data_IF_262382582700
#
_entry.id   IF_262382582700
#
_cell.length_a   1.000
_cell.length_b   1.000
_cell.length_c   1.000
_cell.angle_alpha   90.00
_cell.angle_beta   90.00
_cell.angle_gamma   90.00
#
_symmetry.space_group_name_H-M   'P 1'
#
loop_
_entity.id
_entity.type
_entity.pdbx_description
1 polymer ?
#
# COMPACT_ATOMS: atom_id res chain seq x y z
N UNK A 1 -27.22 64.77 -11.34
CA UNK A 1 -28.76 63.98 -11.19
C UNK A 1 -28.52 63.02 -9.97
N UNK A 2 -28.75 63.41 -8.65
CA UNK A 2 -28.93 61.61 -7.39
C UNK A 2 -29.95 60.48 -8.77
N UNK A 3 -29.17 59.58 -8.25
CA UNK A 3 -30.05 58.10 -8.59
C UNK A 3 -30.43 57.59 -7.28
N UNK A 4 -31.70 57.39 -7.16
CA UNK A 4 -32.56 56.75 -6.74
C UNK A 4 -32.58 55.27 -6.15
N UNK A 5 -32.53 55.23 -4.91
CA UNK A 5 -32.59 53.41 -4.51
C UNK A 5 -33.55 52.71 -5.86
N UNK A 6 -32.61 51.57 -6.14
CA UNK A 6 -33.40 50.69 -7.39
C UNK A 6 -34.61 49.88 -6.37
N UNK A 7 -34.63 50.05 -5.51
CA UNK A 7 -36.05 49.90 -4.39
C UNK A 7 -37.36 50.55 -4.66
N UNK A 8 -38.11 50.28 -5.74
CA UNK A 8 -39.30 50.80 -6.35
C UNK A 8 -40.38 51.96 -5.15
N UNK A 9 -39.93 51.56 -3.72
CA UNK A 9 -41.04 51.92 -2.43
C UNK A 9 -39.87 53.11 -1.71
N UNK A 10 -38.76 53.75 -2.16
CA UNK A 10 -37.42 54.02 -1.42
C UNK A 10 -36.85 55.09 -2.74
N UNK A 11 -37.64 56.68 -1.93
CA UNK A 11 -37.14 57.61 -2.53
C UNK A 11 -35.41 58.26 -2.09
N UNK A 12 -34.79 57.96 -1.03
CA UNK A 12 -33.46 57.52 -0.48
C UNK A 12 -32.33 58.04 -1.53
N UNK A 13 -31.78 58.67 -1.43
CA UNK A 13 -30.58 58.73 -2.71
C UNK A 13 -29.69 57.29 -2.13
N UNK A 14 -28.96 57.08 -3.67
CA UNK A 14 -28.18 55.99 -3.72
C UNK A 14 -27.01 56.23 -3.08
N UNK A 15 -26.22 54.96 -1.78
CA UNK A 15 -25.10 55.40 -1.48
C UNK A 15 -24.00 54.50 -1.87
N UNK A 16 -24.21 52.88 -1.74
CA UNK A 16 -23.78 52.01 -2.22
C UNK A 16 -24.43 51.21 -2.84
N UNK A 17 -23.05 50.43 -4.32
CA UNK A 17 -23.89 49.61 -4.85
C UNK A 17 -23.20 48.09 -4.90
N UNK A 18 -24.32 47.44 -4.29
CA UNK A 18 -23.89 45.86 -4.42
C UNK A 18 -23.06 45.47 -5.27
N UNK A 19 -21.51 45.15 -4.97
CA UNK A 19 -20.65 44.26 -6.15
C UNK A 19 -21.42 43.18 -6.41
N UNK A 20 -22.55 42.27 -5.52
CA UNK A 20 -22.68 40.74 -6.05
C UNK A 20 -23.78 41.08 -6.99
N UNK A 21 -24.49 41.85 -6.75
CA UNK A 21 -25.84 42.06 -7.14
C UNK A 21 -26.08 43.16 -8.32
N UNK A 22 -25.15 44.17 -8.43
CA UNK A 22 -25.08 45.65 -9.56
C UNK A 22 -26.56 46.45 -9.13
N UNK A 23 -26.98 46.35 -7.87
CA UNK A 23 -28.00 46.92 -7.45
C UNK A 23 -27.45 47.83 -6.51
N UNK A 24 -28.02 49.50 -7.06
CA UNK A 24 -27.93 50.73 -6.66
C UNK A 24 -28.70 50.75 -5.05
N UNK A 25 -28.30 50.47 -3.74
CA UNK A 25 -29.32 50.61 -2.52
C UNK A 25 -28.72 52.02 -1.47
N UNK A 26 -29.60 52.50 -0.83
CA UNK A 26 -29.46 53.40 -0.12
C UNK A 26 -29.07 52.30 1.23
N UNK A 27 -28.04 53.34 2.36
CA UNK A 27 -27.65 52.25 3.27
C UNK A 27 -28.64 51.48 4.33
N UNK A 28 -29.87 52.14 4.29
CA UNK A 28 -30.78 50.75 4.85
C UNK A 28 -31.23 49.66 4.53
N UNK A 29 -31.38 49.60 2.92
CA UNK A 29 -31.71 48.43 2.20
C UNK A 29 -30.24 47.87 1.78
N UNK A 30 -29.04 48.01 2.18
CA UNK A 30 -28.01 47.71 1.56
C UNK A 30 -27.69 46.72 2.82
N UNK A 31 -27.97 47.07 4.14
CA UNK A 31 -27.97 46.19 5.86
C UNK A 31 -28.72 45.16 5.43
N UNK A 32 -30.23 45.85 5.10
CA UNK A 32 -31.26 44.81 5.32
C UNK A 32 -30.63 43.61 3.97
N UNK A 33 -30.27 44.10 2.88
CA UNK A 33 -29.63 43.27 2.10
C UNK A 33 -28.64 41.94 2.51
N UNK A 34 -27.98 42.76 3.29
CA UNK A 34 -26.37 41.82 3.81
C UNK A 34 -27.36 41.21 4.63
N UNK A 35 -28.52 41.51 5.40
CA UNK A 35 -28.98 40.76 6.75
C UNK A 35 -29.92 39.55 5.85
N UNK A 36 -30.40 39.92 4.88
CA UNK A 36 -30.84 38.91 3.82
C UNK A 36 -30.03 37.68 3.67
N UNK A 37 -28.68 37.65 2.95
CA UNK A 37 -27.55 36.89 2.70
C UNK A 37 -27.31 36.26 3.78
N UNK A 38 -27.18 36.94 4.71
CA UNK A 38 -26.37 36.29 6.32
C UNK A 38 -27.13 34.45 6.49
N UNK A 39 -28.47 34.16 6.19
CA UNK A 39 -29.00 33.38 6.43
C UNK A 39 -29.00 32.23 5.51
N UNK A 40 -28.99 32.72 4.25
CA UNK A 40 -28.62 31.84 3.00
C UNK A 40 -27.06 30.97 3.31
N UNK A 41 -26.23 32.27 3.39
CA UNK A 41 -24.45 31.75 3.59
C UNK A 41 -24.40 30.75 4.96
N UNK A 42 -25.11 30.94 6.10
CA UNK A 42 -25.13 29.71 7.01
C UNK A 42 -26.22 28.56 6.90
N UNK A 43 -26.96 28.49 5.94
CA UNK A 43 -27.55 27.13 5.51
C UNK A 43 -26.79 26.78 4.49
N UNK A 44 -26.09 27.62 3.93
CA UNK A 44 -24.93 26.34 3.06
C UNK A 44 -24.11 25.98 3.69
N UNK A 45 -23.82 26.65 4.41
CA UNK A 45 -22.66 26.38 5.56
C UNK A 45 -22.66 24.81 6.46
N UNK A 46 -24.36 24.56 6.75
CA UNK A 46 -24.80 23.76 7.50
C UNK A 46 -24.54 22.42 6.45
N UNK A 47 -25.25 22.93 5.61
CA UNK A 47 -25.05 21.79 4.51
C UNK A 47 -23.78 20.97 4.52
N UNK A 48 -23.24 22.13 4.17
CA UNK A 48 -21.08 21.42 3.88
C UNK A 48 -20.83 20.84 4.77
N UNK A 49 -21.31 21.34 6.53
CA UNK A 49 -20.80 20.64 7.22
C UNK A 49 -21.16 18.90 7.49
N UNK A 50 -23.06 19.00 6.96
CA UNK A 50 -23.74 18.09 6.93
C UNK A 50 -22.80 16.48 6.03
N UNK A 51 -22.33 17.45 4.91
CA UNK A 51 -21.63 16.71 3.90
C UNK A 51 -20.25 16.38 4.70
N UNK A 52 -19.67 16.90 5.05
CA UNK A 52 -18.29 16.89 5.67
C UNK A 52 -18.55 15.90 6.89
N UNK A 53 -19.41 15.78 7.29
CA UNK A 53 -19.61 14.92 8.98
C UNK A 53 -20.18 13.36 8.37
N UNK A 54 -20.67 13.65 7.27
CA UNK A 54 -20.92 12.24 6.47
C UNK A 54 -19.85 11.72 5.89
N UNK A 55 -19.30 12.43 5.43
CA UNK A 55 -17.66 12.00 4.75
C UNK A 55 -16.94 11.17 6.01
N UNK A 56 -16.71 11.86 7.08
CA UNK A 56 -15.50 11.56 8.16
C UNK A 56 -17.04 10.28 8.45
N UNK A 57 -17.66 10.09 8.53
CA UNK A 57 -18.46 8.75 9.41
C UNK A 57 -17.99 7.60 7.93
N UNK A 58 -17.73 7.86 7.03
CA UNK A 58 -17.21 6.83 5.57
C UNK A 58 -16.20 6.04 6.18
N UNK A 59 -16.64 4.94 6.67
CA UNK A 59 -15.57 3.50 7.70
C UNK A 59 -14.82 2.74 6.03
N UNK A 60 -13.34 3.23 6.21
CA UNK A 60 -12.95 2.23 4.83
C UNK A 60 -12.84 0.96 4.92
N UNK A 61 -13.01 0.46 6.39
CA UNK A 61 -12.61 -1.17 6.70
C UNK A 61 -14.64 -1.41 6.00
N UNK A 62 -15.76 -1.27 6.27
CA UNK A 62 -17.20 -1.41 5.78
C UNK A 62 -17.05 -0.95 3.99
N UNK A 63 -16.46 0.00 3.56
CA UNK A 63 -15.73 -0.15 1.95
C UNK A 63 -15.25 -1.07 1.64
N UNK A 64 -14.37 -1.49 2.24
CA UNK A 64 -13.33 -2.42 1.48
C UNK A 64 -13.83 -3.99 1.80
N UNK A 65 -15.02 -4.09 2.36
CA UNK A 65 -15.44 -5.37 3.42
C UNK A 65 -15.93 -6.28 2.12
N UNK A 66 -16.77 -6.00 1.25
CA UNK A 66 -17.10 -6.82 -0.14
C UNK A 66 -15.83 -6.95 -0.76
N UNK A 67 -14.75 -6.45 -1.17
CA UNK A 67 -13.74 -6.97 -2.17
C UNK A 67 -12.81 -7.72 -1.39
N UNK A 68 -12.88 -7.54 -0.13
CA UNK A 68 -12.00 -8.43 0.68
C UNK A 68 -12.34 -9.67 0.80
N UNK A 69 -13.82 -9.78 1.22
CA UNK A 69 -14.48 -11.16 0.28
C UNK A 69 -14.56 -11.87 -0.42
N UNK A 70 -14.53 -11.13 -1.08
CA UNK A 70 -14.04 -11.42 -2.47
C UNK A 70 -12.95 -11.91 -2.95
N UNK A 71 -11.87 -11.52 -2.41
CA UNK A 71 -10.35 -12.06 -2.55
C UNK A 71 -9.93 -13.34 -1.99
N UNK A 72 -10.95 -13.08 -0.44
CA UNK A 72 -10.78 -14.69 0.58
C UNK A 72 -11.38 -15.63 -0.32
N UNK A 73 -12.77 -15.35 -0.95
CA UNK A 73 -13.65 -16.32 -1.36
C UNK A 73 -12.37 -16.61 -2.47
N UNK A 74 -11.91 -15.87 -3.27
CA UNK A 74 -10.78 -16.42 -4.26
C UNK A 74 -9.90 -17.33 -4.10
N UNK A 75 -9.29 -17.13 -2.37
CA UNK A 75 -8.06 -17.75 -2.34
C UNK A 75 -8.78 -19.31 -1.57
N UNK A 76 -9.84 -19.06 -1.18
CA UNK A 76 -10.69 -20.60 -0.61
C UNK A 76 -10.84 -21.15 -1.67
N UNK A 77 -11.30 -21.30 -2.81
CA UNK A 77 -11.57 -21.60 -4.06
C UNK A 77 -10.50 -22.10 -4.76
N UNK A 78 -9.47 -21.02 -4.55
CA UNK A 78 -8.04 -22.19 -5.29
C UNK A 78 -7.95 -22.91 -4.10
N UNK A 79 -7.53 -22.87 -3.30
CA UNK A 79 -6.99 -24.11 -2.90
C UNK A 79 -7.82 -25.29 -2.92
N UNK A 80 -9.05 -24.82 -3.16
CA UNK A 80 -9.51 -26.74 -3.32
C UNK A 80 -9.41 -26.82 -4.54
N UNK A 81 -9.16 -26.48 -5.31
CA UNK A 81 -8.88 -26.57 -7.09
C UNK A 81 -7.68 -27.52 -7.05
N UNK A 82 -6.38 -27.04 -5.77
CA UNK A 82 -5.14 -27.46 -5.31
C UNK A 82 -5.49 -28.61 -5.31
N UNK A 83 -6.35 -28.86 -4.04
CA UNK A 83 -6.34 -29.86 -3.09
C UNK A 83 -6.69 -30.78 -4.34
N UNK A 84 -7.86 -30.91 -4.97
CA UNK A 84 -8.37 -31.76 -6.72
C UNK A 84 -7.75 -32.40 -7.32
N UNK A 85 -6.46 -31.29 -7.59
CA UNK A 85 -5.61 -31.35 -8.92
C UNK A 85 -4.66 -32.54 -7.95
N UNK A 86 -4.06 -32.85 -6.74
CA UNK A 86 -3.91 -33.63 -5.46
C UNK A 86 -3.98 -34.78 -5.36
N UNK A 87 -5.54 -34.74 -5.28
CA UNK A 87 -5.93 -36.05 -4.94
C UNK A 87 -5.79 -36.71 -6.42
N UNK A 88 -6.72 -36.21 -7.64
CA UNK A 88 -6.67 -36.73 -8.64
C UNK A 88 -4.93 -37.55 -9.01
N UNK A 89 -3.82 -36.76 -8.81
CA UNK A 89 -2.65 -37.07 -9.32
C UNK A 89 -2.45 -38.29 -8.19
N UNK A 90 -2.98 -38.44 -6.76
CA UNK A 90 -2.81 -39.66 -5.91
C UNK A 90 -3.48 -40.34 -6.40
N UNK A 91 -4.28 -40.87 -6.75
CA UNK A 91 -5.82 -41.49 -7.65
C UNK A 91 -4.45 -42.55 -9.05
N UNK A 92 -4.10 -40.92 -10.00
CA UNK A 92 -3.48 -41.82 -11.33
C UNK A 92 -2.51 -42.24 -10.30
N UNK A 93 -2.06 -41.97 -9.35
CA UNK A 93 -0.14 -42.80 -9.31
C UNK A 93 -0.98 -44.28 -8.86
N UNK A 94 -1.82 -44.40 -7.75
CA UNK A 94 -2.40 -45.59 -7.09
C UNK A 94 -2.78 -46.33 -8.37
N UNK A 95 -3.71 -45.69 -9.30
CA UNK A 95 -3.76 -46.66 -10.84
C UNK A 95 -2.97 -47.37 -10.96
N UNK A 96 -1.42 -47.00 -11.73
CA UNK A 96 -0.46 -47.39 -12.67
C UNK A 96 0.03 -48.21 -11.27
N UNK A 97 0.12 -47.90 -10.00
CA UNK A 97 0.52 -49.55 -9.24
C UNK A 97 -0.36 -50.66 -9.24
N UNK A 98 -1.83 -50.37 -9.07
CA UNK A 98 -2.70 -51.44 -8.87
C UNK A 98 -2.63 -52.07 -10.45
N UNK A 99 -2.46 -51.53 -11.22
CA UNK A 99 -2.18 -51.95 -12.54
C UNK A 99 -1.26 -53.45 -13.47
N UNK A 100 -0.04 -52.74 -12.30
CA UNK A 100 1.58 -53.31 -12.42
C UNK A 100 1.09 -54.68 -11.47
N UNK A 101 0.93 -54.66 -10.20
CA UNK A 101 0.07 -55.54 -9.52
C UNK A 101 -1.02 -56.46 -9.87
N UNK A 102 -1.97 -55.83 -10.49
CA UNK A 102 -3.01 -57.01 -11.01
C UNK A 102 -2.06 -57.69 -12.38
N UNK A 103 -1.67 -56.92 -13.13
CA UNK A 103 -0.47 -57.93 -14.23
C UNK A 103 0.17 -59.26 -13.47
N UNK A 104 1.07 -59.26 -12.18
CA UNK A 104 1.88 -60.00 -12.32
C UNK A 104 1.25 -60.87 -10.97
N UNK A 105 -0.14 -60.45 -10.45
CA UNK A 105 -0.94 -61.56 -10.04
C UNK A 105 -1.67 -62.29 -11.55
N UNK A 106 -2.15 -61.86 -12.29
CA UNK A 106 -2.28 -62.61 -13.18
C UNK A 106 -1.16 -63.74 -13.91
N UNK A 107 -0.44 -63.51 -14.24
CA UNK A 107 1.25 -64.18 -14.22
C UNK A 107 1.43 -64.79 -13.53
N UNK A 108 1.01 -65.04 -12.71
CA UNK A 108 1.18 -66.00 -11.32
C UNK A 108 0.11 -67.27 -11.65
N UNK A 109 -1.12 -66.60 -11.20
CA UNK A 109 -2.25 -67.14 -11.52
C UNK A 109 -2.03 -67.96 -13.14
N UNK A 110 -1.88 -67.66 -14.22
CA UNK A 110 -1.51 -68.81 -15.20
C UNK A 110 -0.38 -69.61 -15.58
N UNK A 111 0.39 -68.84 -14.41
CA UNK A 111 1.34 -69.97 -14.31
C UNK A 111 1.27 -71.34 -13.25
N UNK A 112 0.49 -70.89 -12.46
CA UNK A 112 -0.09 -72.31 -11.35
C UNK A 112 -1.41 -72.64 -11.91
N UNK A 113 -2.27 -72.18 -13.13
CA UNK A 113 -3.04 -73.27 -13.48
C UNK A 113 -2.67 -74.19 -14.45
N UNK A 114 -1.38 -73.30 -14.99
CA UNK A 114 -0.16 -74.28 -15.96
C UNK A 114 0.34 -75.33 -15.40
N UNK A 115 1.04 -75.46 -14.33
CA UNK A 115 1.22 -76.39 -13.28
C UNK A 115 -0.10 -77.12 -12.85
N UNK A 116 -0.97 -76.63 -12.61
CA UNK A 116 -1.98 -77.77 -12.08
C UNK A 116 -2.60 -78.81 -13.51
N UNK A 117 -2.55 -77.94 -14.57
CA UNK A 117 -2.95 -78.91 -15.87
C UNK A 117 -1.74 -79.85 -16.40
N UNK A 118 -0.38 -79.63 -15.91
CA UNK A 118 0.55 -80.46 -16.39
C UNK A 118 0.57 -81.72 -15.03
N UNK A 119 0.00 -81.30 -14.36
CA UNK A 119 0.21 -82.46 -12.35
C UNK A 119 -1.06 -83.26 -13.36
N UNK A 120 -2.42 -82.82 -13.56
CA UNK A 120 -3.72 -83.38 -14.33
C UNK A 120 -3.15 -84.41 -15.62
N UNK A 121 -2.38 -84.15 -16.27
CA UNK A 121 -2.12 -85.50 -17.67
C UNK A 121 -0.77 -85.91 -17.07
N UNK A 122 -0.16 -85.81 -16.21
CA UNK A 122 1.02 -86.62 -15.88
C UNK A 122 2.32 -87.28 -16.98
N UNK A 123 2.04 -85.96 -18.12
CA UNK A 123 3.07 -86.74 -18.94
C UNK A 123 3.98 -85.21 -19.48
N UNK A 124 4.27 -85.07 -17.81
CA UNK A 124 5.48 -83.73 -17.90
C UNK A 124 6.92 -84.06 -18.22
N UNK A 125 7.41 -83.20 -19.24
CA UNK A 125 8.62 -83.92 -19.67
C UNK A 125 9.91 -83.11 -18.60
N UNK A 126 10.99 -83.45 -18.50
CA UNK A 126 11.83 -82.50 -17.65
C UNK A 126 12.48 -81.26 -18.68
N UNK A 127 12.18 -81.18 -19.92
CA UNK A 127 12.18 -79.87 -20.52
C UNK A 127 11.13 -78.82 -20.09
N UNK A 128 9.46 -79.05 -20.13
CA UNK A 128 8.58 -78.52 -18.82
C UNK A 128 8.69 -77.92 -17.69
N UNK A 129 9.40 -79.08 -17.03
CA UNK A 129 9.71 -78.56 -15.44
C UNK A 129 10.66 -77.56 -16.09
N UNK A 130 12.04 -77.76 -16.37
CA UNK A 130 12.91 -76.27 -16.66
C UNK A 130 12.43 -74.90 -17.55
N UNK A 131 11.47 -75.30 -18.38
CA UNK A 131 11.03 -73.74 -18.48
C UNK A 131 9.92 -73.41 -17.22
N UNK A 132 9.06 -74.16 -16.77
CA UNK A 132 8.77 -73.62 -15.98
C UNK A 132 9.03 -72.75 -14.77
N UNK A 133 10.37 -73.67 -13.84
CA UNK A 133 11.27 -73.02 -13.29
C UNK A 133 11.93 -71.64 -13.55
N UNK A 134 12.42 -71.72 -14.80
CA UNK A 134 12.76 -70.22 -15.67
C UNK A 134 12.11 -69.21 -15.38
N UNK A 135 10.64 -69.54 -15.58
CA UNK A 135 9.91 -68.71 -15.38
C UNK A 135 9.19 -68.37 -14.50
N UNK A 136 9.24 -68.93 -13.31
CA UNK A 136 8.88 -68.84 -12.00
C UNK A 136 10.11 -68.01 -11.47
N UNK A 137 11.46 -68.38 -11.55
CA UNK A 137 12.56 -67.39 -11.56
C UNK A 137 12.67 -65.99 -11.92
N UNK A 138 12.35 -66.22 -13.02
CA UNK A 138 12.50 -64.86 -14.12
C UNK A 138 10.91 -63.80 -13.33
N UNK A 139 9.74 -63.99 -12.88
CA UNK A 139 8.84 -63.75 -12.49
C UNK A 139 9.19 -63.42 -10.82
N UNK A 140 10.20 -63.86 -10.08
CA UNK A 140 10.50 -63.53 -9.00
C UNK A 140 11.12 -62.27 -8.89
N UNK A 141 12.28 -62.93 -9.84
CA UNK A 141 13.22 -61.53 -9.77
C UNK A 141 12.41 -59.82 -10.45
N UNK A 142 11.47 -60.23 -11.27
CA UNK A 142 10.47 -59.30 -11.78
C UNK A 142 10.15 -58.26 -10.65
N UNK A 143 9.28 -59.55 -9.63
CA UNK A 143 8.32 -59.08 -8.70
C UNK A 143 9.70 -58.03 -7.30
N UNK A 144 10.86 -58.92 -7.48
CA UNK A 144 11.77 -58.22 -6.10
C UNK A 144 12.29 -56.86 -6.81
N UNK A 145 12.19 -56.51 -8.75
CA UNK A 145 12.50 -55.56 -9.32
C UNK A 145 11.59 -54.56 -8.62
N UNK A 146 10.22 -54.81 -8.51
CA UNK A 146 9.23 -53.71 -8.24
C UNK A 146 9.20 -53.10 -7.11
N UNK A 147 9.84 -54.04 -6.08
CA UNK A 147 10.26 -52.85 -4.54
C UNK A 147 11.24 -51.82 -4.89
N UNK A 148 11.79 -51.43 -6.34
CA UNK A 148 12.61 -50.81 -6.79
C UNK A 148 12.02 -50.24 -7.92
N UNK A 149 10.95 -49.90 -8.07
CA UNK A 149 10.03 -49.24 -9.09
C UNK A 149 9.69 -48.21 -8.46
N UNK A 150 10.62 -47.14 -8.30
CA UNK A 150 10.60 -45.57 -7.96
C UNK A 150 9.89 -45.07 -9.35
N UNK A 151 8.73 -44.94 -9.07
CA UNK A 151 8.10 -44.05 -9.86
C UNK A 151 8.40 -42.94 -9.69
N UNK A 152 8.99 -42.04 -11.22
CA UNK A 152 9.83 -40.64 -10.61
C UNK A 152 8.91 -40.07 -10.86
N UNK A 153 8.36 -39.08 -9.77
CA UNK A 153 7.61 -37.97 -10.13
C UNK A 153 7.98 -36.62 -10.18
N UNK A 154 7.79 -36.12 -11.31
CA UNK A 154 8.51 -34.85 -11.57
C UNK A 154 7.61 -33.53 -11.13
N UNK A 155 7.98 -33.00 -10.23
CA UNK A 155 6.97 -31.60 -9.80
C UNK A 155 7.80 -30.16 -9.97
N UNK A 156 6.90 -29.45 -10.71
CA UNK A 156 6.99 -27.76 -11.64
C UNK A 156 6.37 -27.43 -10.35
N UNK A 157 7.33 -26.46 -10.09
CA UNK A 157 7.00 -25.12 -9.13
C UNK A 157 5.33 -24.61 -9.84
N UNK A 158 4.55 -24.09 -8.78
CA UNK A 158 2.77 -23.24 -9.04
C UNK A 158 3.44 -21.64 -8.82
N UNK A 159 3.04 -21.17 -10.25
CA UNK A 159 3.60 -20.03 -10.80
C UNK A 159 2.27 -19.20 -10.92
N UNK A 160 2.23 -18.17 -9.87
CA UNK A 160 1.79 -16.89 -9.54
C UNK A 160 1.75 -15.84 -10.67
N UNK A 161 0.96 -15.60 -11.48
CA UNK A 161 1.54 -14.39 -12.09
C UNK A 161 0.33 -13.07 -11.68
N UNK A 162 1.09 -12.00 -11.49
CA UNK A 162 0.75 -10.65 -10.76
C UNK A 162 -0.59 -10.00 -11.53
N UNK A 163 -0.57 -10.59 -12.76
CA UNK A 163 -2.30 -10.02 -13.03
C UNK A 163 -3.79 -10.89 -12.80
N UNK A 164 -3.15 -11.74 -12.16
CA UNK A 164 -4.51 -12.80 -11.33
C UNK A 164 -5.78 -12.07 -11.01
N UNK A 165 -5.20 -10.98 -9.94
CA UNK A 165 -6.13 -10.09 -9.68
C UNK A 165 -6.14 -8.64 -10.35
N UNK A 166 -7.22 -7.87 -10.58
CA UNK A 166 -6.60 -6.82 -10.77
C UNK A 166 -7.86 -6.17 -10.04
N UNK A 167 -7.23 -4.95 -9.40
CA UNK A 167 -7.83 -4.20 -8.20
C UNK A 167 -7.70 -2.72 -9.27
N UNK A 168 -9.00 -2.29 -9.79
CA UNK A 168 -8.97 -1.08 -10.38
C UNK A 168 -9.98 -0.75 -9.79
N UNK A 169 -9.41 0.88 -9.07
CA UNK A 169 -9.88 1.83 -8.11
C UNK A 169 -10.79 2.55 -9.59
N UNK A 170 -12.35 2.41 -9.61
CA UNK A 170 -13.38 3.42 -10.72
C UNK A 170 -13.92 4.61 -9.85
N UNK A 171 -12.74 5.28 -9.68
CA UNK A 171 -12.79 6.95 -9.50
C UNK A 171 -13.28 7.59 -11.25
N UNK A 172 -14.22 6.94 -11.32
CA UNK A 172 -15.21 7.91 -12.17
C UNK A 172 -15.61 9.31 -11.89
N UNK A 173 -14.45 10.18 -12.16
CA UNK A 173 -14.21 11.40 -11.25
C UNK A 173 -15.43 12.53 -12.58
N UNK A 174 -15.78 11.81 -13.63
CA UNK A 174 -16.45 12.26 -14.95
C UNK A 174 -18.21 12.18 -14.48
N UNK A 175 -18.23 11.52 -13.63
CA UNK A 175 -19.78 11.32 -13.58
C UNK A 175 -20.17 12.26 -12.19
N UNK A 176 -19.22 12.53 -11.73
CA UNK A 176 -19.19 13.98 -10.43
C UNK A 176 -20.18 15.09 -10.98
N UNK A 177 -20.98 15.33 -11.00
CA UNK A 177 -21.46 16.88 -11.32
C UNK A 177 -20.70 17.90 -10.59
N UNK A 178 -20.30 18.55 -11.61
CA UNK A 178 -19.20 20.09 -11.58
C UNK A 178 -19.57 20.98 -10.30
N UNK A 179 -18.92 20.76 -9.46
CA UNK A 179 -19.20 22.12 -7.89
C UNK A 179 -18.37 22.72 -8.31
N UNK A 180 -17.43 22.68 -8.90
CA UNK A 180 -16.22 23.57 -9.14
C UNK A 180 -16.07 24.66 -9.98
N UNK A 181 -17.13 24.47 -10.88
CA UNK A 181 -17.34 26.12 -11.96
C UNK A 181 -17.39 26.61 -11.64
N UNK A 182 -18.62 27.04 -10.64
CA UNK A 182 -18.94 28.29 -9.62
C UNK A 182 -18.70 29.20 -8.57
N UNK A 183 -17.11 29.17 -8.48
CA UNK A 183 -16.62 30.24 -7.89
C UNK A 183 -15.49 30.88 -8.92
N UNK A 184 -16.63 31.64 -9.94
CA UNK A 184 -15.67 33.11 -10.32
C UNK A 184 -14.98 34.03 -9.10
N UNK A 185 -13.85 33.62 -8.79
CA UNK A 185 -13.25 34.67 -7.87
C UNK A 185 -14.39 35.73 -7.38
N UNK A 186 -15.08 35.54 -6.39
CA UNK A 186 -15.35 36.77 -5.68
C UNK A 186 -14.20 38.21 -5.56
N UNK A 187 -14.67 39.09 -6.20
CA UNK A 187 -13.09 40.10 -6.10
C UNK A 187 -13.46 40.56 -4.64
N UNK A 188 -12.70 39.49 -3.52
CA UNK A 188 -12.03 40.17 -2.72
C UNK A 188 -11.43 41.38 -2.76
N UNK A 189 -12.06 43.07 -2.42
CA UNK A 189 -10.92 44.25 -2.74
C UNK A 189 -9.63 43.63 -2.48
N UNK A 190 -8.61 43.16 -3.48
CA UNK A 190 -7.15 43.37 -3.68
C UNK A 190 -6.59 42.37 -4.30
N UNK A 191 -7.04 43.64 -5.21
CA UNK A 191 -6.54 42.67 -7.06
C UNK A 191 -5.57 43.79 -7.27
N UNK A 192 -5.18 44.60 -6.15
CA UNK A 192 -3.59 45.18 -6.65
C UNK A 192 -2.55 44.27 -5.99
N UNK A 193 -2.47 42.69 -5.04
CA UNK A 193 -1.60 42.58 -4.68
C UNK A 193 -1.36 41.18 -5.12
N UNK A 194 -2.00 40.51 -6.31
CA UNK A 194 -1.75 39.27 -6.68
C UNK A 194 -0.58 39.01 -7.84
N UNK A 195 -0.01 39.95 -8.42
CA UNK A 195 1.33 39.87 -8.97
C UNK A 195 2.34 40.51 -8.56
N UNK A 196 2.56 41.08 -7.04
CA UNK A 196 3.44 41.74 -6.24
C UNK A 196 4.21 40.20 -5.82
N UNK A 197 6.10 39.83 -5.81
CA UNK A 197 6.51 39.18 -5.06
C UNK A 197 5.67 39.73 -3.64
N UNK A 198 5.78 38.88 -2.53
CA UNK A 198 5.64 39.24 -1.16
C UNK A 198 6.56 40.31 -0.49
N UNK A 199 6.53 41.38 -0.66
CA UNK A 199 6.72 42.69 0.20
C UNK A 199 7.72 42.08 1.40
N UNK A 200 9.13 42.81 1.69
CA UNK A 200 9.73 42.28 3.04
C UNK A 200 9.03 42.10 4.39
N UNK A 201 7.87 43.60 3.68
CA UNK A 201 7.10 43.44 4.84
C UNK A 201 6.30 42.25 5.56
N UNK A 202 5.67 41.57 4.76
CA UNK A 202 4.96 40.23 4.47
C UNK A 202 5.42 39.14 5.56
N UNK A 203 6.98 39.23 4.68
CA UNK A 203 7.70 37.92 5.10
C UNK A 203 8.00 38.66 6.83
N UNK A 204 8.00 39.49 6.90
CA UNK A 204 8.39 39.83 8.22
C UNK A 204 7.16 40.01 9.28
N UNK A 205 6.30 40.03 8.82
CA UNK A 205 5.05 39.81 9.57
C UNK A 205 4.48 38.18 9.98
N UNK A 206 4.73 37.63 8.70
CA UNK A 206 4.72 36.21 9.17
C UNK A 206 5.62 35.44 10.28
N UNK A 207 6.54 35.67 9.87
CA UNK A 207 8.41 35.38 10.76
C UNK A 207 7.67 36.30 12.52
N UNK A 208 7.49 37.17 12.53
CA UNK A 208 7.29 37.95 13.84
C UNK A 208 5.95 37.20 14.26
N UNK A 209 5.19 36.90 14.04
CA UNK A 209 3.81 36.02 14.46
C UNK A 209 4.54 34.72 14.55
N UNK A 210 5.45 33.49 13.64
CA UNK A 210 6.16 32.46 13.65
C UNK A 210 6.57 32.32 15.55
N UNK A 211 7.19 33.66 15.56
CA UNK A 211 8.34 33.83 16.57
C UNK A 211 7.47 34.18 17.71
N UNK A 212 6.03 35.42 17.70
CA UNK A 212 5.37 34.93 18.63
C UNK A 212 4.76 34.04 19.75
N UNK A 213 4.54 32.73 18.71
CA UNK A 213 3.58 31.70 18.87
C UNK A 213 4.03 30.53 18.80
N UNK A 214 5.86 30.70 19.17
CA UNK A 214 6.52 29.52 18.77
C UNK A 214 6.14 28.61 20.18
N UNK A 215 6.17 29.02 21.19
CA UNK A 215 6.04 28.16 22.48
C UNK A 215 4.99 27.50 22.37
N UNK A 216 3.58 27.88 21.93
CA UNK A 216 2.38 27.21 21.42
C UNK A 216 2.31 26.09 20.19
N UNK A 217 3.30 26.58 19.35
CA UNK A 217 3.59 25.70 17.72
C UNK A 217 4.60 23.91 18.21
N UNK A 218 5.71 24.52 19.47
CA UNK A 218 6.64 23.36 19.70
C UNK A 218 5.28 22.72 20.72
N UNK A 219 4.42 22.79 20.89
CA UNK A 219 3.61 21.73 21.92
C UNK A 219 3.29 20.52 20.83
N UNK A 220 3.28 20.44 19.49
CA UNK A 220 2.50 19.51 18.45
C UNK A 220 3.83 19.68 17.26
N UNK A 221 4.83 18.93 16.92
CA UNK A 221 5.79 18.72 16.09
C UNK A 221 5.34 19.19 14.18
N UNK A 222 4.14 18.78 14.25
CA UNK A 222 3.21 18.70 13.12
C UNK A 222 2.96 20.03 12.83
N UNK A 223 2.84 20.57 13.54
CA UNK A 223 2.11 22.16 13.09
C UNK A 223 3.38 22.98 13.54
N UNK A 224 4.21 22.61 13.81
CA UNK A 224 5.91 23.13 13.44
C UNK A 224 5.81 23.28 12.38
N UNK A 225 6.05 21.66 11.36
CA UNK A 225 6.01 21.33 9.85
C UNK A 225 4.94 22.15 8.91
N UNK A 226 3.66 22.21 9.41
CA UNK A 226 2.85 22.71 8.69
C UNK A 226 3.02 24.70 8.13
N UNK A 227 3.09 25.14 9.39
CA UNK A 227 4.04 26.42 9.48
C UNK A 227 5.21 27.00 8.09
N UNK A 228 5.69 25.72 8.65
CA UNK A 228 7.31 26.01 8.04
C UNK A 228 6.90 25.77 6.42
N UNK A 229 5.70 24.80 6.50
CA UNK A 229 5.80 24.47 4.63
C UNK A 229 5.02 25.65 4.21
N UNK A 230 3.39 26.00 4.61
CA UNK A 230 3.09 27.63 4.70
C UNK A 230 4.42 28.72 4.31
N UNK A 231 5.11 28.57 5.47
CA UNK A 231 6.26 29.98 5.02
C UNK A 231 6.69 30.11 3.65
N UNK A 232 7.24 28.68 3.27
CA UNK A 232 7.71 28.38 2.10
C UNK A 232 7.28 28.51 1.16
N UNK A 233 5.44 27.83 0.84
CA UNK A 233 4.77 28.27 -0.33
C UNK A 233 4.58 29.35 -0.82
N UNK A 234 3.89 30.49 0.29
CA UNK A 234 3.72 31.94 0.17
C UNK A 234 4.81 32.63 0.44
N UNK A 235 5.74 32.51 1.64
CA UNK A 235 6.51 33.89 1.52
C UNK A 235 8.34 33.37 1.27
N UNK A 236 8.29 32.68 0.54
CA UNK A 236 9.45 32.31 0.11
C UNK A 236 10.27 31.95 1.02
N UNK A 237 10.45 31.64 1.77
CA UNK A 237 10.94 31.17 3.29
C UNK A 237 11.74 30.19 3.36
N UNK A 238 12.77 30.06 3.06
CA UNK A 238 13.56 28.73 2.60
C UNK A 238 13.85 27.88 4.35
N UNK A 239 13.17 26.71 3.68
CA UNK A 239 13.08 26.05 5.23
C UNK A 239 14.69 26.13 5.67
N UNK A 240 14.81 25.95 6.61
CA UNK A 240 16.14 25.89 7.92
C UNK A 240 16.23 24.19 7.76
N UNK A 241 16.87 24.10 7.02
CA UNK A 241 16.91 22.24 6.93
C UNK A 241 17.03 21.39 8.29
N UNK A 242 15.93 21.40 8.69
CA UNK A 242 16.13 20.76 9.77
C UNK A 242 16.97 19.20 9.85
N UNK A 243 17.87 19.18 10.87
CA UNK A 243 18.79 18.08 11.17
C UNK A 243 17.91 16.63 10.77
N UNK A 244 18.02 15.50 10.58
CA UNK A 244 17.28 14.77 10.32
C UNK A 244 16.66 13.89 11.42
N UNK A 245 15.30 13.97 11.15
CA UNK A 245 14.24 13.45 12.38
C UNK A 245 14.78 11.96 12.51
N UNK A 246 15.59 11.70 11.79
CA UNK A 246 15.67 10.23 12.50
C UNK A 246 17.18 10.52 13.33
N UNK A 247 17.10 10.12 14.87
CA UNK A 247 17.91 10.86 16.02
C UNK A 247 18.72 9.49 15.95
N UNK A 248 19.09 8.70 14.83
CA UNK A 248 19.35 7.63 14.58
C UNK A 248 20.87 7.70 13.65
N UNK A 249 20.17 8.76 12.80
CA UNK A 249 20.73 9.35 11.26
C UNK A 249 21.65 10.43 12.13
N UNK A 250 21.47 11.26 13.00
CA UNK A 250 22.18 12.18 13.44
C UNK A 250 23.46 11.46 14.48
N UNK A 251 22.85 10.16 15.13
CA UNK A 251 23.76 10.08 15.59
C UNK A 251 24.90 9.31 14.97
N UNK A 252 24.46 8.57 13.89
CA UNK A 252 25.62 7.92 12.54
C UNK A 252 26.32 9.04 12.17
N UNK A 253 25.62 10.02 11.75
CA UNK A 253 26.38 11.58 11.62
C UNK A 253 27.52 12.25 12.63
N UNK A 254 27.27 12.12 13.69
CA UNK A 254 27.90 12.45 14.48
C UNK A 254 29.04 11.41 15.06
N UNK A 255 28.60 10.04 14.84
CA UNK A 255 29.96 8.86 14.95
C UNK A 255 30.66 9.07 14.02
N UNK A 256 30.45 9.11 12.18
CA UNK A 256 31.19 8.94 11.68
C UNK A 256 32.06 10.76 11.48
N UNK A 257 31.79 11.68 12.27
CA UNK A 257 32.10 12.91 12.21
C UNK A 257 33.89 12.55 12.83
N UNK A 258 33.11 12.15 14.30
CA UNK A 258 34.21 11.88 14.97
C UNK A 258 35.54 10.61 14.49
N UNK A 259 34.88 9.77 13.62
CA UNK A 259 35.88 8.93 13.13
C UNK A 259 36.75 9.48 11.60
N UNK A 260 36.17 10.75 11.52
CA UNK A 260 37.12 11.28 9.92
C UNK A 260 37.83 12.91 10.98
N UNK A 261 37.88 12.69 11.95
CA UNK A 261 38.73 13.46 12.48
C UNK A 261 40.31 13.17 13.45
N UNK A 262 40.10 11.90 13.22
CA UNK A 262 40.90 11.07 14.38
C UNK A 262 42.19 10.66 13.07
N UNK A 263 42.22 10.90 11.95
CA UNK A 263 43.43 10.13 10.96
C UNK A 263 43.83 11.18 10.41
N UNK A 264 44.65 12.54 11.18
CA UNK A 264 45.62 13.85 10.08
C UNK A 264 45.95 14.31 11.18
N UNK A 265 46.96 14.30 12.41
CA UNK A 265 48.06 15.19 12.73
C UNK A 265 48.79 14.07 13.61
N UNK A 266 49.95 13.77 13.58
CA UNK A 266 51.31 14.68 12.72
C UNK A 266 51.86 15.55 13.80
N UNK A 267 52.80 14.64 14.81
CA UNK A 267 53.93 14.40 14.84
C UNK A 267 54.84 15.68 14.83
N UNK A 268 55.37 15.89 15.95
CA UNK A 268 56.57 16.56 16.30
C UNK A 268 56.94 17.25 17.65
N UNK A 269 57.63 16.75 18.63
CA UNK A 269 59.23 16.69 19.17
C UNK A 269 59.45 18.02 20.02
N UNK A 270 59.78 17.91 21.14
CA UNK A 270 61.22 16.86 21.99
C UNK A 270 61.63 17.74 22.84
N UNK A 271 62.22 17.14 23.87
CA UNK A 271 63.23 17.53 25.25
C UNK A 271 62.44 16.79 26.37
N UNK A 272 62.68 16.15 27.33
CA UNK A 272 63.84 15.88 27.78
C UNK A 272 63.72 16.20 29.20
N UNK A 273 63.89 15.29 29.98
CA UNK A 273 64.49 14.71 31.42
C UNK A 273 64.39 13.66 31.99
N UNK A 274 65.51 13.29 31.97
CA UNK A 274 65.84 12.31 33.03
C UNK A 274 65.44 11.70 34.42
N UNK A 275 65.19 10.60 34.91
CA UNK A 275 65.74 9.86 36.16
C UNK A 275 64.78 8.61 36.67
N UNK A 276 65.43 7.54 36.18
CA UNK A 276 65.83 6.58 37.39
C UNK A 276 65.76 6.40 38.77
N UNK A 277 65.07 5.16 38.36
CA UNK A 277 65.51 4.01 40.12
C UNK A 277 64.58 3.00 40.46
N UNK A 278 64.67 2.14 39.89
CA UNK A 278 64.48 0.91 40.66
C UNK A 278 64.35 0.39 41.59
N UNK A 279 64.39 -0.82 41.74
CA UNK A 279 63.89 -1.72 43.16
C UNK A 279 62.11 -2.36 43.17
N UNK A 280 61.87 -3.72 43.29
CA UNK A 280 62.15 -4.40 43.35
C UNK A 280 61.33 -4.64 45.03
N UNK A 281 60.08 -5.19 45.06
CA UNK A 281 59.37 -6.46 45.43
C UNK A 281 58.03 -6.64 45.14
#
# INVERSE_FOLDING_TARGET
MFHTCEISTCDSPTLITCVCCNKSLCREHFVEHDYLLRPKLNELTKQINKIFDQFESLDMKTIMSDSLKKIDEWRLNSYQVIDKFYENKCTELNYYINNILNKYAKDINDLRLKIEKMTYIQQTTNHNIELLTKNIQTLQQQINQIKYISIQVDIRPLVIIDKLIDVNIITDLSKLSTPYQTIQRIPLCSNAMANALPSSETTRCFSTLVNAYKPSLERDSTLVQYVERIGTLFFGIKQKSAPSSNPLENLMHSLTANMSNGARAGHHQHQHQTDLDLEVD
#
